data_IF_432394002849
#
_entry.id   IF_432394002849
#
_cell.length_a   1.000
_cell.length_b   1.000
_cell.length_c   1.000
_cell.angle_alpha   90.00
_cell.angle_beta   90.00
_cell.angle_gamma   90.00
#
_symmetry.space_group_name_H-M   'P 1'
#
loop_
_entity.id
_entity.type
_entity.pdbx_description
1 polymer ?
#
# COMPACT_ATOMS: atom_id res chain seq x y z
N UNK A 1 21.22 -18.27 2.70
CA UNK A 1 19.82 -18.96 3.36
C UNK A 1 18.89 -17.45 3.38
N UNK A 2 17.44 -17.08 3.07
CA UNK A 2 16.66 -16.41 3.20
C UNK A 2 16.34 -15.92 4.50
N UNK A 3 16.33 -14.21 4.71
CA UNK A 3 16.51 -14.52 5.81
C UNK A 3 14.68 -14.31 6.81
N UNK A 4 14.71 -14.96 7.81
CA UNK A 4 13.61 -14.87 8.56
C UNK A 4 13.04 -13.78 8.90
N UNK A 5 11.52 -13.86 9.33
CA UNK A 5 10.60 -12.34 9.74
C UNK A 5 11.43 -11.90 10.97
N UNK A 6 11.59 -12.64 11.88
CA UNK A 6 12.24 -12.65 13.15
C UNK A 6 13.82 -11.34 13.12
N UNK A 7 14.81 -11.94 11.95
CA UNK A 7 15.90 -11.35 11.53
C UNK A 7 16.05 -9.87 10.92
N UNK A 8 14.64 -10.48 10.00
CA UNK A 8 14.68 -8.65 9.29
C UNK A 8 13.49 -7.82 10.03
N UNK A 9 13.06 -8.04 11.34
CA UNK A 9 12.64 -7.13 12.29
C UNK A 9 14.05 -6.71 13.42
N UNK A 10 15.12 -7.35 13.41
CA UNK A 10 15.92 -6.74 13.98
C UNK A 10 17.13 -6.06 13.49
N UNK A 11 16.91 -6.27 12.13
CA UNK A 11 17.99 -5.42 11.29
C UNK A 11 18.04 -4.07 12.05
N UNK A 12 19.17 -3.11 11.82
CA UNK A 12 19.23 -1.51 11.64
C UNK A 12 20.32 -1.48 10.91
N UNK A 13 19.87 -0.75 10.57
CA UNK A 13 21.12 0.44 10.57
C UNK A 13 22.20 1.09 11.16
N UNK A 14 23.50 1.68 11.12
CA UNK A 14 24.50 2.33 11.86
C UNK A 14 23.87 3.33 10.93
N UNK A 15 25.50 4.60 10.87
CA UNK A 15 25.21 5.56 10.57
C UNK A 15 24.89 5.50 8.67
N UNK A 16 24.99 4.73 7.74
CA UNK A 16 24.32 4.74 6.30
C UNK A 16 23.72 3.48 6.48
N UNK A 17 23.03 4.24 5.44
CA UNK A 17 21.85 2.93 5.05
C UNK A 17 22.20 1.46 4.58
N UNK A 18 22.22 0.36 5.15
CA UNK A 18 22.13 -0.99 5.00
C UNK A 18 21.23 -1.88 3.96
N UNK A 19 21.38 -2.23 2.39
CA UNK A 19 20.73 -3.10 1.74
C UNK A 19 20.84 -4.38 1.98
N UNK A 20 20.41 -5.60 2.65
CA UNK A 20 20.06 -7.16 2.57
C UNK A 20 19.15 -7.73 1.68
N UNK A 21 20.06 -8.69 1.35
CA UNK A 21 19.11 -9.63 0.21
C UNK A 21 18.28 -10.61 1.30
N UNK A 22 17.15 -10.74 0.91
CA UNK A 22 15.94 -11.35 1.29
C UNK A 22 15.47 -12.49 0.23
N UNK A 23 16.21 -13.10 -0.56
CA UNK A 23 16.29 -13.92 -1.87
C UNK A 23 15.47 -13.75 -3.14
N UNK A 24 15.91 -14.38 -4.09
CA UNK A 24 15.06 -14.27 -5.18
C UNK A 24 15.37 -12.88 -6.08
N UNK A 25 16.28 -12.34 -5.40
CA UNK A 25 16.86 -10.30 -6.32
C UNK A 25 15.56 -9.59 -5.55
N UNK A 26 14.82 -9.74 -4.28
CA UNK A 26 14.31 -9.05 -3.66
C UNK A 26 15.03 -8.97 -2.25
N UNK A 27 15.13 -7.22 -2.42
CA UNK A 27 15.91 -6.84 -1.02
C UNK A 27 15.61 -5.98 -0.27
N UNK A 28 15.76 -5.53 1.15
CA UNK A 28 15.16 -4.99 2.15
C UNK A 28 16.21 -3.37 1.89
N UNK A 29 15.80 -2.33 1.79
CA UNK A 29 16.57 -1.28 2.05
C UNK A 29 16.44 -0.85 4.07
N UNK A 30 17.36 -1.15 4.79
CA UNK A 30 17.19 -0.48 6.24
C UNK A 30 17.98 1.32 6.10
N UNK A 31 17.08 2.10 6.84
CA UNK A 31 17.69 3.49 6.98
C UNK A 31 17.60 3.43 8.56
N UNK A 32 18.70 4.60 8.69
CA UNK A 32 19.39 5.02 10.00
C UNK A 32 18.30 5.83 10.83
N UNK A 33 17.91 5.51 12.32
CA UNK A 33 17.47 6.52 13.03
C UNK A 33 17.31 7.95 12.67
N UNK A 34 18.22 8.69 12.13
CA UNK A 34 18.64 10.11 11.84
C UNK A 34 18.10 10.55 10.71
N UNK A 35 17.77 9.44 9.85
CA UNK A 35 17.15 9.54 8.63
C UNK A 35 15.55 9.36 8.36
N UNK A 36 14.81 9.21 9.36
CA UNK A 36 13.47 8.93 9.84
C UNK A 36 13.17 6.88 10.00
N UNK A 37 14.44 6.42 9.79
CA UNK A 37 14.23 5.09 10.37
C UNK A 37 13.42 3.82 9.67
N UNK A 38 13.61 3.83 8.85
CA UNK A 38 12.65 3.34 7.93
C UNK A 38 13.29 1.84 7.23
N UNK A 39 12.34 0.88 6.75
CA UNK A 39 12.68 -0.35 6.38
C UNK A 39 12.04 -0.65 5.05
N UNK A 40 12.19 -0.77 3.99
CA UNK A 40 12.03 -0.87 2.43
C UNK A 40 12.23 -2.00 1.48
N UNK A 41 11.46 -3.01 1.34
CA UNK A 41 11.21 -3.47 0.51
C UNK A 41 11.18 -3.44 -1.23
N UNK A 42 12.18 -3.64 -1.65
CA UNK A 42 12.68 -3.30 -3.08
C UNK A 42 12.87 -4.75 -4.16
N UNK A 43 12.46 -4.94 -5.33
CA UNK A 43 12.95 -5.77 -6.02
C UNK A 43 14.52 -5.54 -7.08
N UNK A 44 15.09 -5.88 -7.58
CA UNK A 44 16.18 -6.09 -8.39
C UNK A 44 16.16 -6.63 -9.50
N UNK A 45 16.32 -6.38 -10.99
CA UNK A 45 16.55 -7.02 -12.14
C UNK A 45 17.49 -6.46 -13.34
N UNK A 46 17.39 -7.04 -13.92
CA UNK A 46 18.19 -6.54 -15.39
C UNK A 46 16.75 -6.22 -16.02
N UNK A 47 17.11 -5.45 -17.09
CA UNK A 47 15.87 -5.04 -18.16
C UNK A 47 16.27 -3.78 -19.39
N UNK A 48 16.32 -4.69 -20.48
CA UNK A 48 15.60 -5.32 -21.23
C UNK A 48 16.60 -6.81 -20.97
N UNK A 49 15.31 -8.09 -20.47
CA UNK A 49 16.60 -9.27 -20.38
C UNK A 49 17.29 -9.80 -21.28
N UNK A 50 18.37 -9.97 -20.55
CA UNK A 50 19.80 -10.43 -22.15
C UNK A 50 21.07 -10.25 -21.22
N UNK A 51 22.13 -10.27 -22.38
CA UNK A 51 23.21 -9.75 -22.02
C UNK A 51 23.65 -8.16 -21.37
N UNK A 52 22.90 -7.23 -22.18
CA UNK A 52 23.32 -6.01 -22.53
C UNK A 52 21.93 -4.78 -21.32
N UNK A 53 20.89 -5.40 -20.88
CA UNK A 53 20.19 -4.76 -20.09
C UNK A 53 20.46 -4.29 -18.59
N UNK A 54 20.07 -3.09 -18.32
CA UNK A 54 20.81 -2.27 -17.14
C UNK A 54 19.75 -2.28 -16.18
N UNK A 55 20.77 -2.65 -14.66
CA UNK A 55 19.46 -2.90 -13.35
C UNK A 55 19.10 -1.98 -13.22
N UNK A 56 17.78 -2.33 -12.61
CA UNK A 56 16.86 -1.78 -12.43
C UNK A 56 15.75 -1.82 -10.87
N UNK A 57 15.99 -1.31 -10.34
CA UNK A 57 15.19 -1.56 -8.98
C UNK A 57 13.78 -0.79 -8.81
N UNK A 58 12.90 -1.93 -8.42
CA UNK A 58 11.57 -1.25 -8.48
C UNK A 58 11.51 -1.41 -6.68
N UNK A 59 10.74 -0.53 -6.34
CA UNK A 59 10.07 -0.41 -5.03
C UNK A 59 8.63 -1.32 -4.42
N UNK A 60 8.95 -1.87 -3.76
CA UNK A 60 7.64 -2.73 -3.62
C UNK A 60 6.47 -1.78 -2.40
N UNK A 61 7.69 -1.63 -1.12
CA UNK A 61 7.05 -0.80 -0.26
C UNK A 61 7.45 -1.05 0.88
N UNK A 62 7.06 -0.18 2.40
CA UNK A 62 7.28 0.02 3.71
C UNK A 62 7.28 -1.44 4.42
N UNK A 63 8.59 -1.93 5.26
CA UNK A 63 8.28 -3.46 6.16
C UNK A 63 7.37 -3.07 7.20
N UNK A 64 6.43 -4.04 7.79
CA UNK A 64 5.84 -4.41 8.69
C UNK A 64 4.24 -4.63 8.73
N UNK A 65 3.22 -4.46 9.61
CA UNK A 65 2.03 -4.98 9.95
C UNK A 65 1.12 -3.90 9.77
N UNK A 66 0.27 -3.98 9.12
CA UNK A 66 -0.84 -2.71 8.89
C UNK A 66 -0.74 -2.72 7.51
N UNK A 67 -1.84 -1.48 7.62
CA UNK A 67 -2.26 -1.04 6.22
C UNK A 67 -0.96 -0.14 5.57
N UNK A 68 -1.00 -0.35 4.27
CA UNK A 68 0.09 0.02 3.39
C UNK A 68 1.31 -0.59 3.80
N UNK A 69 1.60 -1.47 4.54
CA UNK A 69 2.95 -2.02 5.21
C UNK A 69 2.80 -3.71 4.63
N UNK A 70 4.42 -4.42 3.75
CA UNK A 70 4.09 -5.61 3.25
C UNK A 70 5.12 -5.91 4.52
N UNK A 71 4.73 -6.98 4.56
CA UNK A 71 5.45 -8.73 5.38
C UNK A 71 6.06 -8.68 4.34
N UNK A 72 6.74 -9.98 4.62
CA UNK A 72 7.94 -10.81 3.41
C UNK A 72 7.28 -11.55 2.50
N UNK A 73 6.55 -12.16 3.25
CA UNK A 73 5.55 -13.70 1.95
C UNK A 73 4.44 -12.28 0.89
N UNK A 74 4.14 -11.20 1.32
CA UNK A 74 3.83 -10.56 0.48
C UNK A 74 4.28 -9.38 -0.26
N UNK A 75 5.95 -9.20 -0.26
CA UNK A 75 6.47 -8.59 -0.92
C UNK A 75 7.41 -9.77 -1.79
N UNK A 76 7.27 -10.86 -1.57
CA UNK A 76 7.78 -12.05 -2.06
C UNK A 76 6.55 -11.97 -3.46
N UNK A 77 5.61 -12.37 -2.96
CA UNK A 77 4.34 -12.76 -3.89
C UNK A 77 4.41 -11.40 -4.90
N UNK A 78 4.30 -10.38 -4.42
CA UNK A 78 4.19 -9.18 -4.79
C UNK A 78 5.64 -8.68 -6.04
N UNK A 79 6.80 -9.05 -5.57
CA UNK A 79 8.02 -9.62 -6.46
C UNK A 79 8.07 -10.64 -8.07
N UNK A 80 7.68 -11.11 -6.88
CA UNK A 80 7.48 -12.35 -8.89
C UNK A 80 6.25 -11.96 -9.51
N UNK A 81 5.32 -11.34 -9.33
CA UNK A 81 4.14 -11.39 -10.12
C UNK A 81 5.10 -9.49 -11.05
N UNK A 82 5.31 -8.66 -10.38
CA UNK A 82 6.27 -7.86 -11.33
C UNK A 82 7.36 -8.69 -11.62
N UNK A 83 8.15 -9.16 -11.77
CA UNK A 83 9.07 -10.16 -12.77
C UNK A 83 8.27 -11.03 -13.60
N UNK A 84 7.31 -11.70 -13.34
CA UNK A 84 6.10 -12.11 -14.45
C UNK A 84 5.71 -11.39 -15.86
N UNK A 85 5.43 -10.57 -14.90
CA UNK A 85 4.63 -9.67 -16.11
C UNK A 85 5.67 -8.59 -16.93
N UNK A 86 6.60 -8.29 -16.41
CA UNK A 86 7.88 -7.82 -17.25
C UNK A 86 8.32 -8.73 -17.73
N UNK A 87 8.64 -9.73 -17.95
CA UNK A 87 9.15 -11.34 -19.07
C UNK A 87 7.80 -11.15 -20.29
N UNK A 88 7.22 -11.53 -19.46
CA UNK A 88 6.05 -11.95 -20.52
C UNK A 88 5.53 -10.50 -21.58
N UNK A 89 5.54 -9.60 -20.73
CA UNK A 89 5.06 -8.45 -21.95
C UNK A 89 6.61 -7.84 -22.45
N UNK A 90 8.00 -8.13 -21.81
CA UNK A 90 9.11 -7.26 -22.65
C UNK A 90 9.21 -5.75 -22.07
N UNK A 91 8.48 -5.12 -20.90
CA UNK A 91 8.40 -3.92 -20.70
C UNK A 91 9.04 -3.62 -19.29
N UNK A 92 9.34 -2.42 -19.32
CA UNK A 92 10.15 -2.10 -17.74
C UNK A 92 9.66 -2.11 -16.74
N UNK A 93 9.85 -3.42 -15.72
CA UNK A 93 9.40 -3.60 -14.21
C UNK A 93 8.50 -2.07 -13.88
N UNK A 94 8.42 -0.91 -14.13
CA UNK A 94 8.83 -0.03 -13.13
C UNK A 94 7.21 0.71 -13.62
N UNK A 95 7.28 0.42 -14.91
CA UNK A 95 5.86 0.98 -15.76
C UNK A 95 4.36 0.03 -15.17
N UNK A 96 4.76 -1.26 -14.92
CA UNK A 96 3.58 -1.75 -14.11
C UNK A 96 2.77 -0.89 -12.60
N UNK A 97 3.92 -0.30 -12.12
CA UNK A 97 3.89 0.58 -10.80
C UNK A 97 3.05 1.95 -11.23
N UNK A 98 3.88 2.41 -12.70
CA UNK A 98 2.87 3.26 -13.01
C UNK A 98 1.56 3.58 -13.20
N UNK A 99 1.46 2.57 -14.03
CA UNK A 99 0.06 2.66 -14.73
C UNK A 99 -0.81 1.60 -14.10
N UNK A 100 -0.52 1.56 -12.31
CA UNK A 100 -1.51 0.93 -11.59
C UNK A 100 -1.89 2.08 -10.67
N UNK A 101 -0.58 3.39 -10.86
CA UNK A 101 -0.70 4.62 -10.17
C UNK A 101 -2.17 5.64 -10.97
N UNK A 102 -1.53 5.41 -11.65
CA UNK A 102 -2.90 5.85 -12.83
C UNK A 102 -3.98 5.51 -13.09
N UNK A 103 -4.15 4.28 -13.14
CA UNK A 103 -5.65 3.83 -12.89
C UNK A 103 -6.27 4.16 -11.62
N UNK A 104 -5.61 3.63 -10.83
CA UNK A 104 -6.03 4.70 -9.10
C UNK A 104 -6.31 5.98 -9.59
N UNK A 105 -5.61 6.80 -10.12
CA UNK A 105 -5.87 8.17 -10.12
C UNK A 105 -6.99 8.61 -11.23
N UNK A 106 -6.81 7.99 -11.94
CA UNK A 106 -8.20 8.12 -13.19
C UNK A 106 -9.15 7.26 -13.06
N UNK A 107 -9.26 6.43 -12.10
CA UNK A 107 -10.74 5.51 -11.60
C UNK A 107 -11.29 6.72 -10.93
N UNK A 108 -10.69 7.77 -10.13
CA UNK A 108 -11.04 9.22 -9.23
C UNK A 108 -11.97 7.95 -8.08
N UNK A 109 -11.81 6.87 -8.71
CA UNK A 109 -13.06 5.79 -7.51
C UNK A 109 -12.89 5.33 -6.21
N UNK A 110 -11.95 5.99 -5.10
CA UNK A 110 -12.05 5.95 -4.41
C UNK A 110 -13.82 5.64 -3.90
N UNK A 111 -14.57 4.92 -2.81
CA UNK A 111 -15.85 5.18 -2.59
C UNK A 111 -16.01 6.67 -2.37
N UNK A 112 -16.63 7.15 -2.87
CA UNK A 112 -17.37 9.12 -2.52
C UNK A 112 -18.05 8.70 -0.71
N UNK A 113 -17.77 9.65 -0.31
CA UNK A 113 -18.03 9.85 1.11
C UNK A 113 -19.74 9.39 1.25
N UNK A 114 -20.40 9.17 0.44
CA UNK A 114 -21.70 8.89 0.21
C UNK A 114 -22.14 7.67 0.66
N UNK A 115 -21.37 6.56 -0.57
CA UNK A 115 -20.63 4.97 -0.34
C UNK A 115 -20.20 4.80 0.85
N UNK A 116 -19.41 5.46 1.53
CA UNK A 116 -18.74 5.12 2.59
C UNK A 116 -19.48 4.99 3.84
N UNK A 117 -20.38 6.14 3.66
CA UNK A 117 -21.44 6.04 5.09
C UNK A 117 -22.81 5.08 5.16
N UNK A 118 -23.17 4.96 3.87
CA UNK A 118 -23.58 3.57 3.28
C UNK A 118 -23.56 2.35 3.80
N UNK A 119 -21.96 1.89 3.29
CA UNK A 119 -21.30 0.98 4.16
C UNK A 119 -21.37 0.66 5.44
N UNK A 120 -20.49 1.91 6.05
CA UNK A 120 -20.43 1.82 7.31
C UNK A 120 -21.82 1.92 8.19
N UNK A 121 -22.65 2.46 7.74
CA UNK A 121 -24.36 1.91 7.95
C UNK A 121 -24.99 0.11 8.41
N UNK A 122 -24.45 -0.29 6.93
CA UNK A 122 -24.91 -1.31 6.55
C UNK A 122 -23.83 -2.39 7.53
N UNK A 123 -22.90 -2.11 7.74
CA UNK A 123 -22.02 -2.64 8.39
C UNK A 123 -22.24 -2.89 10.15
N UNK A 124 -22.21 -1.59 10.17
CA UNK A 124 -23.01 -1.30 12.18
C UNK A 124 -24.40 -2.36 11.82
N UNK A 125 -25.09 -2.44 11.26
CA UNK A 125 -26.16 -2.77 11.16
C UNK A 125 -26.40 -4.67 11.61
N UNK A 126 -25.10 -4.95 11.12
CA UNK A 126 -24.66 -6.61 10.99
C UNK A 126 -23.91 -7.33 12.00
N UNK A 127 -22.90 -6.01 12.06
CA UNK A 127 -21.67 -6.72 13.07
C UNK A 127 -21.84 -7.45 13.97
N UNK A 128 -20.85 -8.49 14.18
CA UNK A 128 -20.71 -9.09 15.70
C UNK A 128 -19.65 -8.90 16.24
N UNK A 129 -19.66 -9.00 17.74
CA UNK A 129 -20.93 -10.04 18.63
C UNK A 129 -21.98 -9.04 18.83
N UNK A 130 -22.20 -7.75 18.66
CA UNK A 130 -23.20 -6.96 18.96
C UNK A 130 -23.54 -5.60 18.09
N UNK A 131 -24.43 -6.14 17.12
CA UNK A 131 -25.02 -5.05 15.94
C UNK A 131 -25.52 -3.59 16.71
N UNK A 132 -25.33 -2.70 15.70
CA UNK A 132 -25.97 -1.21 16.31
C UNK A 132 -27.23 -1.20 16.95
N UNK A 133 -28.05 -0.62 17.56
CA UNK A 133 -29.85 -0.44 17.79
C UNK A 133 -29.93 0.17 16.61
N UNK A 134 -31.40 -0.14 15.80
CA UNK A 134 -31.83 0.94 15.09
C UNK A 134 -32.06 2.31 15.20
N UNK A 135 -31.96 2.98 16.43
CA UNK A 135 -31.99 4.15 17.26
C UNK A 135 -30.61 4.93 16.36
N UNK A 136 -29.34 4.17 17.20
CA UNK A 136 -27.94 4.66 16.80
C UNK A 136 -27.42 4.94 14.98
N UNK A 137 -28.10 3.99 14.87
CA UNK A 137 -28.25 3.99 13.21
C UNK A 137 -28.69 5.02 12.78
N UNK A 138 -30.19 4.96 12.96
CA UNK A 138 -30.50 6.51 12.63
C UNK A 138 -29.93 7.36 12.94
N UNK A 139 -29.51 8.19 13.80
CA UNK A 139 -28.59 9.15 14.74
C UNK A 139 -26.99 9.21 14.24
N UNK A 140 -26.59 8.42 13.40
CA UNK A 140 -25.18 8.23 12.85
C UNK A 140 -25.75 8.84 11.20
N UNK A 141 -26.75 8.06 10.74
CA UNK A 141 -27.32 8.60 9.25
C UNK A 141 -27.06 10.52 9.19
N UNK A 142 -28.70 10.52 10.58
CA UNK A 142 -28.57 12.31 10.55
C UNK A 142 -27.33 12.61 10.24
N UNK A 143 -26.43 12.77 11.60
CA UNK A 143 -25.31 13.30 11.34
C UNK A 143 -24.23 13.47 10.63
N UNK A 144 -24.39 12.33 10.04
CA UNK A 144 -23.36 12.13 8.72
C UNK A 144 -24.02 12.71 7.79
N UNK A 145 -25.04 12.57 6.80
CA UNK A 145 -25.77 12.82 5.82
C UNK A 145 -26.03 14.80 5.78
N UNK A 146 -26.34 14.67 6.86
CA UNK A 146 -27.21 16.69 7.10
C UNK A 146 -26.08 17.48 7.80
N UNK A 147 -25.57 16.90 8.58
CA UNK A 147 -24.22 17.63 8.79
C UNK A 147 -22.83 17.73 8.24
N UNK A 148 -22.28 16.97 7.87
CA UNK A 148 -20.94 16.48 7.53
C UNK A 148 -20.97 16.38 5.59
N UNK A 149 -22.09 15.86 5.59
CA UNK A 149 -21.76 15.46 3.82
C UNK A 149 -21.96 17.33 3.07
N UNK A 150 -22.56 18.10 3.61
CA UNK A 150 -22.86 19.61 3.14
C UNK A 150 -21.11 20.15 3.13
N UNK A 151 -20.99 19.94 4.04
CA UNK A 151 -19.17 20.15 4.23
C UNK A 151 -18.19 19.52 3.30
N UNK A 152 -18.68 18.15 3.26
CA UNK A 152 -17.58 17.58 2.96
C UNK A 152 -17.49 17.03 0.99
N UNK A 153 -19.02 17.29 0.16
CA UNK A 153 -19.25 17.00 -0.32
C UNK A 153 -19.71 15.21 -0.86
N UNK A 154 -21.14 14.93 -1.05
CA UNK A 154 -21.75 14.13 -1.12
C UNK A 154 -20.78 13.30 -2.00
N UNK A 155 -20.01 13.51 -3.43
CA UNK A 155 -19.82 13.08 -4.75
C UNK A 155 -18.22 12.94 -4.10
N UNK A 156 -17.44 13.50 -3.22
CA UNK A 156 -15.78 13.77 -3.35
C UNK A 156 -15.55 12.37 -2.52
N UNK A 157 -14.31 11.51 -3.61
CA UNK A 157 -13.65 11.14 -3.36
C UNK A 157 -13.00 10.67 -2.00
N UNK A 158 -13.33 10.12 -1.09
CA UNK A 158 -12.39 9.97 0.41
C UNK A 158 -10.78 9.87 0.57
N UNK A 159 -10.49 9.76 -1.17
CA UNK A 159 -8.72 9.31 -1.25
C UNK A 159 -8.17 10.89 -1.00
N UNK A 160 -8.86 12.00 -1.93
CA UNK A 160 -8.84 13.61 -1.85
C UNK A 160 -8.27 14.46 -0.26
N UNK A 161 -9.29 13.67 0.32
CA UNK A 161 -9.37 14.56 1.71
C UNK A 161 -8.12 14.31 2.92
N UNK A 162 -7.33 13.42 2.30
CA UNK A 162 -6.60 12.22 3.00
C UNK A 162 -5.17 13.44 2.68
N UNK A 163 -5.18 14.39 1.41
CA UNK A 163 -4.04 14.38 1.15
C UNK A 163 -3.79 15.89 1.35
N UNK A 164 -4.58 16.68 1.97
CA UNK A 164 -4.33 18.28 2.42
C UNK A 164 -3.74 18.36 4.30
N UNK A 165 -2.48 17.94 4.19
CA UNK A 165 -1.74 18.51 4.93
C UNK A 165 -0.32 18.25 4.61
N UNK A 166 -0.06 19.30 4.40
CA UNK A 166 1.10 20.06 4.11
C UNK A 166 2.35 19.92 5.39
#
# INVERSE_FOLDING_TARGET
>A
MPLSDSELRSLEAGSRHKTVSVGNSLYISVYPKQKGGGKYFFGRMRHPPGGGGKQVDVRIGPYGRGVGKWSQKAAREEWERIRTWSRETGQDPRELRKEEKQKVQESGSGPTFSQLVDAYLAWGAVKQPKPMKPRTIRDYRNKLVNQMMPELGADTPVSQQLGCSG
#
